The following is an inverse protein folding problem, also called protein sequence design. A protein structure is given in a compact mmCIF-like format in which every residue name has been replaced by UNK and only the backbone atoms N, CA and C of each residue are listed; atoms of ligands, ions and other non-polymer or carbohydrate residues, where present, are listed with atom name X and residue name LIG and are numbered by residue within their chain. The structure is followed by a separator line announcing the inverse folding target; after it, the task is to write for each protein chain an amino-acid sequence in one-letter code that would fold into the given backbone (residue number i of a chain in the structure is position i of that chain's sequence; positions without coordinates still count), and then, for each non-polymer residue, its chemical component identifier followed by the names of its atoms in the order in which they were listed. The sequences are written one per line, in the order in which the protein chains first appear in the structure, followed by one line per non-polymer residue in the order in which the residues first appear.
data_IF_634379330493
#
_entry.id   IF_634379330493
#
_cell.length_a   1.000
_cell.length_b   1.000
_cell.length_c   1.000
_cell.angle_alpha   90.00
_cell.angle_beta   90.00
_cell.angle_gamma   90.00
#
_symmetry.space_group_name_H-M   'P 1'
#
loop_
_entity.id
_entity.type
_entity.pdbx_description
1 polymer ?
#
# COMPACT_ATOMS: atom_id res chain seq x y z
N UNK A 1 -33.51 12.68 -21.48
CA UNK A 1 -32.98 13.53 -21.82
C UNK A 1 -31.46 13.47 -22.25
N UNK A 2 -30.78 13.52 -23.47
CA UNK A 2 -29.35 13.86 -23.23
C UNK A 2 -28.54 15.18 -22.74
N UNK A 3 -28.23 15.11 -21.74
CA UNK A 3 -27.57 16.02 -21.31
C UNK A 3 -26.29 16.28 -21.96
N UNK A 4 -26.32 18.01 -21.95
CA UNK A 4 -25.15 18.80 -23.04
C UNK A 4 -23.87 18.45 -21.63
N UNK A 5 -22.87 18.05 -22.35
CA UNK A 5 -21.71 17.48 -22.10
C UNK A 5 -20.76 18.15 -21.51
N UNK A 6 -20.73 20.14 -22.03
CA UNK A 6 -20.69 21.08 -21.78
C UNK A 6 -20.78 21.61 -20.58
N UNK A 7 -22.13 21.43 -19.67
CA UNK A 7 -22.81 21.60 -18.85
C UNK A 7 -22.54 20.39 -17.86
N UNK A 8 -22.65 19.33 -18.32
CA UNK A 8 -21.80 18.67 -17.14
C UNK A 8 -20.70 18.77 -16.90
N UNK A 9 -19.55 19.25 -17.66
CA UNK A 9 -18.02 19.63 -17.64
C UNK A 9 -17.58 21.06 -16.60
N UNK A 10 -19.16 21.95 -16.64
CA UNK A 10 -19.22 23.09 -15.41
C UNK A 10 -19.83 23.15 -14.31
N UNK A 11 -20.80 21.59 -14.55
CA UNK A 11 -20.94 21.65 -12.74
C UNK A 11 -20.48 20.45 -12.03
N UNK A 12 -19.13 19.53 -12.29
CA UNK A 12 -18.63 18.99 -11.73
C UNK A 12 -17.33 19.49 -11.56
N UNK A 13 -16.70 19.28 -10.15
CA UNK A 13 -15.57 19.44 -9.64
C UNK A 13 -14.59 18.30 -9.35
N UNK A 14 -13.74 17.43 -9.48
CA UNK A 14 -13.05 16.73 -9.37
C UNK A 14 -11.61 16.86 -9.00
N UNK A 15 -11.27 16.61 -7.49
CA UNK A 15 -9.44 16.98 -7.24
C UNK A 15 -9.27 15.58 -6.55
N UNK A 16 -8.21 14.55 -7.02
CA UNK A 16 -7.27 14.25 -6.70
C UNK A 16 -6.31 14.22 -6.55
N UNK A 17 -5.73 13.97 -4.81
CA UNK A 17 -3.91 14.37 -5.03
C UNK A 17 -3.93 13.04 -4.22
N UNK A 18 -2.63 12.79 -4.19
CA UNK A 18 -1.94 11.40 -4.08
C UNK A 18 -0.23 12.05 -3.50
N UNK A 19 -0.06 11.52 -2.19
CA UNK A 19 1.37 11.58 -1.74
C UNK A 19 1.62 10.13 -1.60
N UNK A 20 3.34 9.65 -1.64
CA UNK A 20 3.46 8.62 -1.45
C UNK A 20 5.41 9.01 -0.89
N UNK A 21 5.44 8.19 0.07
CA UNK A 21 6.63 8.54 0.56
C UNK A 21 7.08 7.20 0.76
N UNK A 22 8.14 6.67 -0.50
CA UNK A 22 8.94 5.44 0.11
C UNK A 22 10.52 5.20 0.67
N UNK A 23 10.62 4.66 1.36
CA UNK A 23 11.91 4.47 2.27
C UNK A 23 12.33 3.44 2.07
N UNK A 24 13.35 2.88 2.39
CA UNK A 24 14.44 1.86 1.97
C UNK A 24 15.56 2.16 2.35
N UNK A 25 15.79 1.03 3.18
CA UNK A 25 17.56 0.72 3.86
C UNK A 25 17.94 -1.00 4.02
N UNK A 26 18.71 -1.10 4.09
CA UNK A 26 19.54 -2.57 4.48
C UNK A 26 20.78 -2.20 5.70
N UNK A 27 21.16 -3.23 6.01
CA UNK A 27 22.29 -3.42 7.01
C UNK A 27 22.70 -4.99 6.50
N UNK A 28 24.19 -4.99 6.26
CA UNK A 28 24.70 -6.34 6.13
C UNK A 28 25.92 -6.46 6.62
N UNK A 29 25.89 -7.27 7.79
CA UNK A 29 27.31 -7.82 8.59
C UNK A 29 27.79 -9.12 8.35
N UNK A 30 28.78 -9.07 8.21
CA UNK A 30 29.59 -10.49 7.93
C UNK A 30 30.29 -10.33 8.80
N UNK A 31 29.98 -11.75 9.61
CA UNK A 31 30.58 -12.41 10.85
C UNK A 31 31.66 -13.35 10.72
N UNK A 32 31.79 -13.39 9.53
CA UNK A 32 33.35 -14.29 8.78
C UNK A 32 32.86 -14.40 7.31
N UNK A 33 33.74 -14.88 6.78
CA UNK A 33 34.17 -15.27 5.34
C UNK A 33 32.68 -16.29 4.61
N UNK A 34 32.44 -16.58 5.59
CA UNK A 34 31.51 -18.06 5.48
C UNK A 34 29.78 -17.51 5.47
N UNK A 35 29.72 -16.87 6.49
CA UNK A 35 28.42 -16.27 7.35
C UNK A 35 28.45 -14.63 7.18
N UNK A 36 27.14 -14.35 6.80
CA UNK A 36 26.60 -12.72 7.01
C UNK A 36 24.96 -12.89 7.02
N UNK A 37 24.64 -11.52 7.78
CA UNK A 37 23.51 -11.68 7.61
C UNK A 37 23.13 -10.22 7.48
N UNK A 38 21.70 -10.02 6.31
CA UNK A 38 21.36 -9.19 5.95
C UNK A 38 19.94 -8.59 6.49
N UNK A 39 19.94 -8.02 7.07
CA UNK A 39 18.69 -7.00 7.31
C UNK A 39 18.15 -6.12 6.31
N UNK A 40 16.78 -6.38 6.34
CA UNK A 40 16.23 -4.54 4.84
C UNK A 40 15.08 -4.57 5.70
N UNK A 41 14.71 -3.03 5.22
CA UNK A 41 13.50 -2.67 6.11
C UNK A 41 12.79 -1.88 4.86
N UNK A 42 11.74 -1.92 4.47
CA UNK A 42 10.97 -0.82 3.83
C UNK A 42 9.50 -0.40 4.02
N UNK A 43 9.48 0.90 4.00
CA UNK A 43 8.12 1.63 4.09
C UNK A 43 7.70 2.30 2.83
N UNK A 44 6.50 1.92 2.82
CA UNK A 44 5.91 3.09 1.81
C UNK A 44 4.16 3.69 3.04
N UNK A 45 4.46 4.98 2.69
CA UNK A 45 3.36 5.86 3.34
C UNK A 45 2.72 6.19 2.04
N UNK A 46 1.30 6.23 2.21
CA UNK A 46 0.47 6.64 0.99
C UNK A 46 -0.46 7.50 1.71
N UNK A 47 -0.59 8.56 1.42
CA UNK A 47 -2.02 9.93 1.91
C UNK A 47 -2.79 10.12 0.43
N UNK A 48 -3.66 10.01 0.43
CA UNK A 48 -4.85 10.56 -0.62
C UNK A 48 -5.81 11.37 -0.33
N UNK A 49 -6.45 12.23 -1.21
CA UNK A 49 -7.26 13.04 -0.60
C UNK A 49 -8.52 13.09 -2.06
N UNK A 50 -9.54 13.06 -1.64
CA UNK A 50 -10.16 13.17 -2.93
C UNK A 50 -11.14 13.85 -3.00
N UNK A 51 -11.42 15.13 -3.20
CA UNK A 51 -12.92 15.93 -3.27
C UNK A 51 -13.69 16.11 -4.48
N UNK A 52 -14.79 16.32 -4.53
CA UNK A 52 -15.69 15.94 -5.49
C UNK A 52 -16.90 16.90 -5.26
N UNK A 53 -17.38 17.47 -6.01
CA UNK A 53 -18.51 18.65 -5.87
C UNK A 53 -19.20 18.52 -7.32
N UNK A 54 -20.54 18.08 -7.32
CA UNK A 54 -21.73 18.34 -8.17
C UNK A 54 -22.73 18.99 -8.05
N UNK A 55 -22.67 20.13 -8.80
CA UNK A 55 -23.72 21.48 -8.66
C UNK A 55 -25.39 20.50 -9.46
N UNK A 56 -26.22 21.68 -8.47
CA UNK A 56 -27.46 21.32 -9.12
C UNK A 56 -27.90 21.28 -10.21
N UNK A 57 -27.13 21.36 -11.49
CA UNK A 57 -27.35 20.80 -12.91
C UNK A 57 -27.02 19.29 -13.42
N UNK A 58 -26.04 18.64 -12.23
CA UNK A 58 -25.47 17.34 -12.61
C UNK A 58 -26.67 16.25 -12.25
N UNK A 59 -26.59 15.34 -13.51
CA UNK A 59 -27.33 13.91 -13.36
C UNK A 59 -27.22 13.52 -12.16
N UNK A 60 -26.07 13.37 -11.42
CA UNK A 60 -25.92 12.90 -9.88
C UNK A 60 -26.43 13.75 -8.91
N UNK A 61 -26.96 15.20 -8.83
CA UNK A 61 -27.46 16.07 -7.81
C UNK A 61 -29.16 16.07 -8.55
N UNK A 62 -29.40 15.42 -9.54
CA UNK A 62 -31.05 15.83 -10.12
C UNK A 62 -31.13 14.49 -9.45
N UNK A 63 -30.82 13.07 -9.75
CA UNK A 63 -31.59 12.11 -9.56
C UNK A 63 -30.98 11.44 -8.20
N UNK A 64 -30.03 11.76 -7.86
CA UNK A 64 -30.03 10.83 -6.60
C UNK A 64 -30.05 12.27 -5.15
N UNK A 65 -30.01 13.56 -5.49
CA UNK A 65 -30.16 14.61 -4.28
C UNK A 65 -31.34 15.06 -5.00
N UNK A 66 -32.52 15.07 -5.38
CA UNK A 66 -33.46 16.04 -5.54
C UNK A 66 -33.23 17.52 -6.19
N UNK A 67 -32.13 17.43 -6.81
CA UNK A 67 -31.74 18.82 -7.49
C UNK A 67 -30.64 19.67 -7.07
N UNK A 68 -30.39 19.39 -5.61
CA UNK A 68 -29.16 20.16 -4.74
C UNK A 68 -27.79 19.83 -5.12
N UNK A 69 -26.81 20.69 -4.86
CA UNK A 69 -25.37 20.46 -4.94
C UNK A 69 -24.89 19.61 -3.87
N UNK A 70 -24.21 19.21 -4.30
CA UNK A 70 -23.64 17.65 -3.27
C UNK A 70 -22.01 17.79 -3.19
N UNK A 71 -21.39 17.36 -1.93
CA UNK A 71 -19.79 17.46 -1.79
C UNK A 71 -19.94 15.78 -1.62
N UNK A 72 -18.67 15.10 -1.43
CA UNK A 72 -17.92 13.94 -1.34
C UNK A 72 -16.74 14.31 -1.11
N UNK A 73 -15.82 14.48 0.46
CA UNK A 73 -14.58 14.34 0.85
C UNK A 73 -14.34 13.11 1.25
N UNK A 74 -12.93 12.62 0.51
CA UNK A 74 -12.91 11.29 1.10
C UNK A 74 -11.15 11.23 1.37
N UNK A 75 -10.97 10.62 2.40
CA UNK A 75 -9.05 11.16 2.79
C UNK A 75 -8.71 9.12 2.99
N UNK A 76 -7.59 8.68 2.27
CA UNK A 76 -7.21 7.47 3.18
C UNK A 76 -5.85 7.36 3.42
N UNK A 77 -5.16 7.13 4.06
CA UNK A 77 -4.08 6.93 4.65
C UNK A 77 -3.52 5.54 4.39
N UNK A 78 -2.66 5.12 4.17
CA UNK A 78 -1.62 3.90 3.98
C UNK A 78 -0.65 3.53 4.34
N UNK A 79 -0.46 2.71 5.17
CA UNK A 79 0.87 2.33 5.62
C UNK A 79 1.42 0.82 5.13
N UNK A 80 2.33 0.47 4.50
CA UNK A 80 2.72 -0.29 4.01
C UNK A 80 4.58 -0.52 4.62
N UNK A 81 4.87 -1.97 5.61
CA UNK A 81 5.73 -1.85 6.10
C UNK A 81 6.53 -3.50 5.32
N UNK A 82 7.88 -3.84 5.23
CA UNK A 82 8.31 -4.90 4.83
C UNK A 82 9.49 -5.11 5.30
N UNK A 83 9.68 -5.98 6.17
CA UNK A 83 11.06 -6.39 7.02
C UNK A 83 11.39 -7.89 6.65
N UNK A 84 12.88 -7.71 6.06
CA UNK A 84 13.20 -8.91 5.73
C UNK A 84 14.77 -9.44 6.85
N UNK A 85 14.95 -10.63 7.18
CA UNK A 85 16.30 -10.67 7.90
C UNK A 85 16.63 -11.81 7.22
N UNK A 86 17.87 -12.20 6.63
CA UNK A 86 18.21 -13.35 6.43
C UNK A 86 20.15 -13.55 6.75
N UNK A 87 20.03 -14.99 7.03
CA UNK A 87 21.38 -15.48 7.36
C UNK A 87 21.38 -16.11 6.48
N UNK A 88 23.03 -15.66 5.72
CA UNK A 88 23.67 -16.27 4.62
C UNK A 88 24.90 -17.09 4.91
N UNK A 89 24.63 -18.59 5.02
CA UNK A 89 25.90 -19.56 5.00
C UNK A 89 26.86 -19.81 3.71
N UNK A 90 28.13 -19.92 3.51
CA UNK A 90 28.89 -20.06 1.95
C UNK A 90 30.39 -20.70 2.57
N UNK A 91 30.39 -21.69 1.94
CA UNK A 91 31.37 -22.61 2.07
C UNK A 91 32.61 -21.97 0.99
N UNK A 92 32.08 -21.48 -0.01
CA UNK A 92 32.54 -21.06 -1.05
C UNK A 92 34.28 -20.52 -1.35
N UNK A 93 34.56 -19.56 -0.11
CA UNK A 93 35.81 -18.97 0.05
C UNK A 93 36.42 -20.38 1.31
N UNK A 94 36.15 -21.29 1.65
CA UNK A 94 36.44 -22.14 2.67
C UNK A 94 38.19 -22.77 1.40
N UNK A 95 39.43 -22.94 1.86
CA UNK A 95 40.47 -23.58 1.30
C UNK A 95 40.61 -25.08 1.82
N UNK A 96 39.55 -25.77 2.38
CA UNK A 96 39.79 -27.21 2.68
C UNK A 96 39.69 -27.97 1.90
N UNK A 97 40.29 -29.00 2.20
CA UNK A 97 39.71 -30.38 0.97
C UNK A 97 38.82 -30.63 0.67
N UNK A 98 37.37 -30.60 1.48
CA UNK A 98 36.30 -30.26 1.49
C UNK A 98 35.34 -29.44 0.92
N UNK A 99 35.78 -28.44 0.64
CA UNK A 99 35.08 -27.13 -0.03
C UNK A 99 35.84 -27.28 -1.67
N UNK A 100 37.36 -28.19 -1.81
CA UNK A 100 37.46 -28.26 -3.43
C UNK A 100 36.24 -28.82 -3.92
N UNK A 101 35.75 -29.90 -3.54
CA UNK A 101 34.77 -30.89 -4.13
C UNK A 101 33.09 -30.55 -3.61
N UNK A 102 33.30 -29.74 -2.60
CA UNK A 102 31.95 -29.55 -2.40
C UNK A 102 31.37 -27.84 -1.75
N UNK A 103 30.82 -27.42 -2.68
CA UNK A 103 30.36 -26.24 -2.27
C UNK A 103 28.83 -26.18 -2.14
N UNK A 104 28.81 -25.73 -1.08
CA UNK A 104 27.61 -25.29 -0.28
C UNK A 104 27.04 -23.61 0.23
N UNK A 105 25.96 -23.85 -0.31
CA UNK A 105 25.51 -22.22 0.13
C UNK A 105 24.02 -22.75 0.54
N UNK A 106 23.79 -21.88 1.99
CA UNK A 106 22.46 -22.08 3.09
C UNK A 106 22.08 -20.56 3.07
N UNK A 107 20.51 -20.64 2.90
CA UNK A 107 20.28 -19.35 3.28
C UNK A 107 19.19 -19.97 4.20
N UNK A 108 18.76 -19.21 5.05
CA UNK A 108 17.42 -18.66 6.07
C UNK A 108 17.26 -17.68 6.64
N UNK A 109 15.77 -17.24 6.32
CA UNK A 109 15.37 -16.21 6.55
C UNK A 109 14.19 -16.12 6.53
N UNK A 110 13.37 -14.48 7.47
CA UNK A 110 11.96 -14.59 7.77
C UNK A 110 11.63 -13.57 7.27
N UNK A 111 10.28 -13.20 6.94
CA UNK A 111 9.70 -11.52 6.45
C UNK A 111 8.41 -11.43 6.99
N UNK A 112 8.14 -10.17 7.37
CA UNK A 112 6.97 -9.38 7.52
C UNK A 112 6.43 -8.59 7.10
N UNK A 113 5.32 -8.62 6.39
CA UNK A 113 4.59 -8.02 5.71
C UNK A 113 3.34 -7.33 6.42
N UNK A 114 3.12 -5.74 6.75
CA UNK A 114 2.41 -5.52 7.20
C UNK A 114 1.79 -4.44 6.08
N UNK A 115 0.65 -4.17 6.34
CA UNK A 115 -0.51 -3.32 5.16
C UNK A 115 -0.96 -2.81 6.19
N UNK A 116 -1.55 -1.69 6.08
CA UNK A 116 -2.63 -0.78 6.87
C UNK A 116 -3.40 0.43 6.25
N UNK A 117 -4.55 0.15 6.21
CA UNK A 117 -5.00 0.79 5.58
C UNK A 117 -6.31 1.91 6.55
N UNK A 118 -6.21 3.30 6.60
CA UNK A 118 -7.91 3.98 7.21
C UNK A 118 -8.09 5.14 6.22
N UNK A 119 -9.66 4.99 6.20
CA UNK A 119 -10.35 5.91 5.15
C UNK A 119 -11.03 6.32 6.39
N UNK A 120 -11.30 7.84 5.72
CA UNK A 120 -12.66 8.52 6.13
C UNK A 120 -13.53 9.41 5.45
N UNK A 121 -14.39 9.05 4.94
CA UNK A 121 -15.40 9.49 4.11
C UNK A 121 -16.72 10.62 4.59
N UNK A 122 -16.88 11.34 3.65
CA UNK A 122 -17.76 12.87 4.25
C UNK A 122 -18.65 12.85 2.73
N UNK A 123 -19.94 12.63 2.85
CA UNK A 123 -20.94 13.37 1.84
C UNK A 123 -22.15 13.93 2.79
N UNK A 124 -21.81 15.00 1.77
CA UNK A 124 -23.21 16.14 2.26
C UNK A 124 -23.86 16.59 1.04
N UNK A 125 -24.95 17.28 1.30
CA UNK A 125 -26.24 17.56 0.06
C UNK A 125 -27.12 18.45 0.98
N UNK A 126 -27.57 18.96 -0.23
CA UNK A 126 -28.47 20.10 0.35
C UNK A 126 -27.83 21.48 0.73
N UNK A 127 -26.47 22.04 -0.13
CA UNK A 127 -26.25 23.32 -0.03
C UNK A 127 -26.47 24.08 -1.11
N UNK A 128 -26.92 25.21 -0.73
CA UNK A 128 -27.47 26.52 -1.30
C UNK A 128 -26.74 26.29 -2.65
N UNK A 129 -27.96 26.86 -3.75
CA UNK A 129 -27.94 26.83 -5.00
C UNK A 129 -26.41 27.84 -5.15
N UNK A 130 -25.56 28.10 -6.40
CA UNK A 130 -24.85 28.80 -6.65
C UNK A 130 -23.65 28.89 -5.68
N UNK A 131 -23.57 27.77 -4.90
CA UNK A 131 -22.22 27.31 -4.11
C UNK A 131 -21.31 26.90 -4.91
N UNK A 132 -19.63 27.75 -4.55
CA UNK A 132 -18.83 27.18 -5.38
C UNK A 132 -18.18 26.23 -4.74
N UNK A 133 -17.32 25.55 -5.51
CA UNK A 133 -16.78 24.23 -5.01
C UNK A 133 -15.42 24.08 -4.16
N UNK A 134 -15.38 25.20 -4.24
CA UNK A 134 -14.16 25.82 -2.95
C UNK A 134 -14.77 26.26 -1.52
N UNK A 135 -15.71 26.93 -1.57
CA UNK A 135 -16.81 27.31 -0.35
C UNK A 135 -17.05 26.15 0.14
N UNK A 136 -18.11 25.35 -0.64
CA UNK A 136 -18.63 23.97 -0.65
C UNK A 136 -17.54 23.14 0.51
N UNK A 137 -16.48 22.99 -0.09
CA UNK A 137 -15.04 22.21 0.57
C UNK A 137 -14.81 23.06 1.43
N UNK A 138 -14.69 24.46 2.31
CA UNK A 138 -14.49 25.11 3.02
C UNK A 138 -14.97 25.01 4.06
N UNK A 139 -16.40 24.84 3.87
CA UNK A 139 -17.70 25.56 4.54
C UNK A 139 -18.60 24.29 4.72
N UNK A 140 -18.11 23.31 5.09
CA UNK A 140 -19.12 21.56 4.76
C UNK A 140 -20.55 21.76 5.92
N UNK A 141 -20.57 23.10 6.84
CA UNK A 141 -21.53 23.14 7.70
C UNK A 141 -22.76 24.00 7.14
N UNK A 142 -22.67 24.62 5.52
CA UNK A 142 -23.92 24.95 4.97
C UNK A 142 -24.57 23.69 4.56
N UNK A 143 -24.10 22.49 3.92
CA UNK A 143 -24.36 21.31 3.44
C UNK A 143 -25.12 20.38 4.78
N UNK A 144 -26.18 19.42 4.37
CA UNK A 144 -26.61 18.44 5.38
C UNK A 144 -26.37 17.46 5.11
N UNK A 145 -25.45 16.16 6.45
CA UNK A 145 -24.98 15.44 6.02
C UNK A 145 -25.70 14.27 5.83
N UNK A 146 -25.41 13.42 4.95
CA UNK A 146 -25.62 12.64 4.25
C UNK A 146 -26.14 11.34 5.31
N UNK A 147 -27.18 10.23 5.56
CA UNK A 147 -27.38 9.59 6.49
C UNK A 147 -26.04 8.29 5.88
N UNK A 148 -25.37 7.88 7.41
CA UNK A 148 -24.59 6.80 7.40
C UNK A 148 -23.51 7.47 6.97
N UNK A 149 -23.06 8.84 7.24
CA UNK A 149 -21.80 9.55 7.18
C UNK A 149 -21.82 10.26 8.18
N UNK A 150 -20.28 10.41 8.69
CA UNK A 150 -19.50 10.67 8.44
C UNK A 150 -18.98 8.94 8.42
N UNK A 151 -18.39 8.23 7.62
CA UNK A 151 -18.02 6.59 7.40
C UNK A 151 -16.12 6.70 7.96
N UNK A 152 -16.30 5.26 8.23
CA UNK A 152 -14.15 5.54 8.65
C UNK A 152 -14.58 3.33 8.28
N UNK A 153 -13.50 3.61 7.40
CA UNK A 153 -12.67 2.47 7.46
C UNK A 153 -11.45 1.99 7.80
N UNK A 154 -10.56 0.43 8.51
CA UNK A 154 -9.44 0.36 8.92
C UNK A 154 -9.88 -1.25 8.32
N UNK A 155 -8.54 -1.03 7.76
CA UNK A 155 -7.97 -2.33 7.60
C UNK A 155 -6.27 -3.09 8.20
N UNK A 156 -6.26 -3.86 8.57
CA UNK A 156 -4.72 -4.41 8.38
C UNK A 156 -4.44 -5.64 8.42
N UNK A 157 -3.56 -6.10 7.15
CA UNK A 157 -2.80 -7.20 6.74
C UNK A 157 -1.74 -7.29 7.40
N UNK A 158 -2.00 -8.71 8.04
CA UNK A 158 -0.03 -8.64 8.21
C UNK A 158 0.28 -10.08 7.63
N UNK A 159 1.15 -10.09 6.95
CA UNK A 159 1.84 -11.64 6.55
C UNK A 159 3.45 -12.12 7.34
N UNK A 160 3.39 -13.20 8.13
CA UNK A 160 4.95 -13.83 8.45
C UNK A 160 5.22 -14.98 7.52
N UNK A 161 6.48 -14.90 7.19
CA UNK A 161 7.19 -15.87 6.47
C UNK A 161 8.39 -16.36 6.88
N UNK A 162 8.55 -17.67 6.88
CA UNK A 162 10.14 -17.99 7.15
C UNK A 162 10.71 -19.15 5.70
N UNK A 163 11.02 -18.79 5.42
CA UNK A 163 12.01 -18.94 4.69
C UNK A 163 13.63 -19.94 4.46
N UNK A 164 13.94 -21.04 3.84
CA UNK A 164 15.18 -21.62 3.52
C UNK A 164 15.33 -21.85 2.27
N UNK A 165 16.65 -21.90 1.55
CA UNK A 165 17.51 -22.43 0.49
C UNK A 165 18.33 -22.84 0.64
N UNK A 166 18.51 -24.03 0.11
CA UNK A 166 19.96 -24.81 -0.10
C UNK A 166 20.28 -24.92 -1.43
N UNK A 167 21.52 -24.76 -1.78
CA UNK A 167 22.28 -25.06 -2.86
C UNK A 167 23.61 -25.87 -2.64
N UNK A 168 23.74 -27.17 -3.22
CA UNK A 168 24.77 -28.10 -3.05
C UNK A 168 25.10 -28.45 -4.35
N UNK A 169 26.61 -27.94 -4.78
CA UNK A 169 27.49 -28.76 -5.69
C UNK A 169 28.59 -29.89 -5.44
N UNK A 170 28.23 -30.59 -6.00
CA UNK A 170 29.68 -32.24 -5.92
C UNK A 170 30.06 -31.68 -6.75
N UNK A 171 31.35 -32.02 -6.87
CA UNK A 171 32.63 -31.80 -7.68
C UNK A 171 32.23 -31.33 -8.60
N UNK A 172 31.73 -30.45 -8.57
CA UNK A 172 31.33 -29.27 -9.57
C UNK A 172 30.64 -30.09 -11.26
N UNK A 173 29.89 -30.85 -10.85
CA UNK A 173 29.12 -31.86 -11.70
C UNK A 173 27.84 -31.93 -11.41
N UNK A 174 27.49 -31.54 -10.31
CA UNK A 174 25.99 -32.52 -9.71
C UNK A 174 25.12 -31.06 -8.61
N UNK A 175 24.32 -31.23 -9.23
CA UNK A 175 24.09 -29.65 -8.33
C UNK A 175 22.30 -30.30 -7.66
N UNK A 176 22.35 -30.07 -6.47
CA UNK A 176 21.43 -30.08 -5.99
C UNK A 176 20.98 -28.64 -5.52
N UNK A 177 19.07 -28.62 -5.22
CA UNK A 177 18.62 -26.82 -4.63
C UNK A 177 17.00 -27.41 -4.76
N UNK A 178 17.44 -27.40 -3.01
CA UNK A 178 16.35 -27.27 -1.78
C UNK A 178 15.82 -26.13 -2.21
N UNK A 179 14.27 -25.28 -1.62
CA UNK A 179 13.88 -24.64 -1.57
C UNK A 179 12.39 -24.83 -0.61
N UNK A 180 11.91 -24.22 0.68
CA UNK A 180 11.12 -24.25 1.58
C UNK A 180 10.61 -22.96 1.69
N UNK A 181 9.22 -22.68 2.20
CA UNK A 181 8.59 -21.34 2.21
C UNK A 181 7.46 -21.94 3.23
N UNK A 182 7.09 -21.03 4.44
CA UNK A 182 5.81 -21.27 5.04
C UNK A 182 5.69 -19.75 5.55
N UNK A 183 4.13 -19.37 5.29
CA UNK A 183 3.56 -18.77 5.46
C UNK A 183 2.56 -18.33 6.24
N UNK A 184 2.18 -17.75 7.37
CA UNK A 184 1.36 -17.38 8.00
C UNK A 184 0.79 -16.18 7.48
N UNK A 185 -0.81 -15.65 7.44
CA UNK A 185 -1.14 -14.71 7.17
C UNK A 185 -1.97 -14.23 8.45
N UNK A 186 -2.31 -13.23 8.67
CA UNK A 186 -3.73 -12.34 10.00
C UNK A 186 -4.35 -11.45 9.26
N UNK A 187 -5.63 -11.89 9.03
CA UNK A 187 -6.43 -10.68 8.77
C UNK A 187 -7.52 -9.79 9.62
#
# INVERSE_FOLDING_TARGET
GLVNPAALFKGQYRKYNQENINLSGHVNIKFTNYLSFKSTLGLNLSHSKQDSFDDFMTPNAMYNYGGNPFVRQSRTDGKTMNQSNVLTYTNAKSKSAFSKANSINVLLGHEIFINQKEGLEHRLKDFPIGITPESAFGQITKGKILAGYPSSSYSRNTLLSFFTRMNYTFKQRYLFSFTYRGDGSSK
#
